data_IF_194682772110
#
_entry.id   IF_194682772110
#
_cell.length_a   1.000
_cell.length_b   1.000
_cell.length_c   1.000
_cell.angle_alpha   90.00
_cell.angle_beta   90.00
_cell.angle_gamma   90.00
#
_symmetry.space_group_name_H-M   'P 1'
#
loop_
_entity.id
_entity.type
_entity.pdbx_description
1 polymer ?
#
# COMPACT_ATOMS: atom_id res chain seq x y z
N UNK A 1 11.34 -6.72 1.53
CA UNK A 1 11.88 -7.90 1.78
C UNK A 1 12.44 -8.47 2.53
N UNK A 2 13.19 -7.79 3.44
CA UNK A 2 13.68 -7.73 5.35
C UNK A 2 12.21 -8.66 5.69
N UNK A 3 10.60 -7.93 5.74
CA UNK A 3 9.80 -7.86 6.83
C UNK A 3 9.89 -9.36 6.18
N UNK A 4 9.14 -9.79 4.98
CA UNK A 4 8.55 -11.24 4.51
C UNK A 4 9.13 -12.43 5.08
N UNK A 5 10.58 -12.03 4.65
CA UNK A 5 11.72 -13.12 5.22
C UNK A 5 11.71 -13.23 6.50
N UNK A 6 11.45 -12.67 7.23
CA UNK A 6 11.35 -12.52 8.99
C UNK A 6 9.76 -13.06 8.98
N UNK A 7 8.87 -12.75 8.82
CA UNK A 7 7.34 -13.46 8.79
C UNK A 7 7.07 -15.00 8.29
N UNK A 8 7.99 -15.44 7.38
CA UNK A 8 7.95 -16.60 6.91
C UNK A 8 8.86 -17.57 7.66
N UNK A 9 10.13 -17.36 8.00
CA UNK A 9 11.18 -17.75 8.97
C UNK A 9 10.39 -18.16 10.06
N UNK A 10 9.75 -17.15 10.99
CA UNK A 10 8.78 -17.33 12.00
C UNK A 10 7.88 -18.30 11.70
N UNK A 11 7.25 -18.22 10.62
CA UNK A 11 5.88 -18.92 10.41
C UNK A 11 6.54 -20.50 10.36
N UNK A 12 7.29 -20.69 9.39
CA UNK A 12 8.63 -21.87 9.70
C UNK A 12 8.98 -22.76 10.92
N UNK A 13 9.29 -21.63 11.39
CA UNK A 13 9.69 -22.39 13.04
C UNK A 13 8.83 -22.70 13.82
N UNK A 14 7.74 -22.12 13.66
CA UNK A 14 6.03 -22.44 14.46
C UNK A 14 5.83 -23.95 14.34
N UNK A 15 5.90 -24.11 12.31
CA UNK A 15 5.55 -25.17 12.20
C UNK A 15 6.31 -26.47 12.40
N UNK A 16 7.80 -26.19 13.23
CA UNK A 16 9.23 -26.83 13.48
C UNK A 16 9.78 -27.51 11.84
N UNK A 17 9.70 -26.39 10.55
CA UNK A 17 9.93 -26.82 9.83
C UNK A 17 11.59 -26.37 10.05
N UNK A 18 12.32 -27.49 9.51
CA UNK A 18 14.10 -27.56 9.36
C UNK A 18 14.78 -26.54 8.39
N UNK A 19 15.74 -26.05 8.58
CA UNK A 19 15.65 -24.93 7.52
C UNK A 19 14.74 -23.71 7.65
N UNK A 20 13.67 -23.44 8.46
CA UNK A 20 13.31 -22.43 8.03
C UNK A 20 13.34 -20.99 7.71
N UNK A 21 15.31 -20.58 8.88
CA UNK A 21 15.69 -19.29 8.27
C UNK A 21 15.98 -18.94 6.46
N UNK A 22 16.43 -20.24 6.05
CA UNK A 22 16.89 -20.60 4.22
C UNK A 22 16.06 -20.35 3.44
N UNK A 23 14.82 -21.18 3.91
CA UNK A 23 13.32 -21.58 2.97
C UNK A 23 13.08 -19.50 3.14
N UNK A 24 12.65 -19.18 4.46
CA UNK A 24 11.74 -17.84 4.41
C UNK A 24 12.87 -16.69 3.48
N UNK A 25 14.25 -16.76 3.99
CA UNK A 25 14.77 -16.20 2.95
C UNK A 25 15.19 -16.08 1.20
N UNK A 26 14.72 -17.21 1.25
CA UNK A 26 14.63 -17.61 -0.41
C UNK A 26 13.38 -16.89 -0.85
N UNK A 27 12.71 -17.38 -0.29
CA UNK A 27 11.53 -17.19 -0.26
C UNK A 27 11.26 -15.42 -0.71
N UNK A 28 11.88 -14.89 0.12
CA UNK A 28 11.78 -13.36 0.05
C UNK A 28 12.71 -12.97 -0.98
N UNK A 29 13.78 -13.82 -1.71
CA UNK A 29 14.40 -13.16 -2.53
C UNK A 29 13.99 -13.57 -3.84
N UNK A 30 13.20 -15.27 -3.71
CA UNK A 30 12.50 -15.05 -4.86
C UNK A 30 10.85 -13.51 -5.14
N UNK A 31 10.61 -13.16 -4.10
CA UNK A 31 9.64 -12.67 -4.56
C UNK A 31 10.36 -11.08 -5.62
N UNK A 32 11.10 -11.02 -5.76
CA UNK A 32 11.74 -10.20 -6.92
C UNK A 32 11.08 -10.36 -8.03
N UNK A 33 10.69 -11.43 -8.37
CA UNK A 33 10.00 -12.30 -9.44
C UNK A 33 8.45 -12.62 -9.09
N UNK A 34 7.83 -11.63 -9.66
CA UNK A 34 6.42 -11.43 -9.86
C UNK A 34 5.69 -12.77 -10.41
N UNK A 35 5.14 -13.62 -9.99
CA UNK A 35 4.27 -14.56 -9.98
C UNK A 35 5.00 -15.59 -9.37
N UNK A 36 6.09 -16.02 -9.91
CA UNK A 36 7.34 -17.34 -9.97
C UNK A 36 7.80 -17.09 -8.23
N UNK A 37 7.64 -15.68 -7.88
CA UNK A 37 8.05 -15.67 -6.28
C UNK A 37 7.42 -16.45 -5.14
N UNK A 38 5.58 -16.40 -5.62
CA UNK A 38 5.19 -16.77 -4.88
C UNK A 38 4.62 -18.32 -4.46
N UNK A 39 5.04 -18.46 -6.32
CA UNK A 39 5.00 -20.13 -6.33
C UNK A 39 6.07 -20.88 -5.86
N UNK A 40 6.75 -20.42 -6.35
CA UNK A 40 8.36 -21.60 -5.82
C UNK A 40 8.45 -21.28 -4.29
N UNK A 41 8.51 -20.13 -3.97
CA UNK A 41 8.93 -19.67 -2.11
C UNK A 41 8.20 -20.70 -1.36
N UNK A 42 6.52 -20.93 -2.12
CA UNK A 42 5.82 -21.49 -0.88
C UNK A 42 5.64 -23.31 -1.15
N UNK A 43 6.03 -23.53 -2.30
CA UNK A 43 5.89 -24.72 -2.79
C UNK A 43 6.98 -25.75 -2.24
N UNK A 44 8.63 -24.69 -2.30
CA UNK A 44 9.82 -25.59 -1.90
C UNK A 44 9.75 -26.10 0.02
N UNK A 45 9.33 -24.95 0.78
CA UNK A 45 9.34 -25.34 2.22
C UNK A 45 7.81 -26.42 2.20
N UNK A 46 7.38 -26.19 1.45
CA UNK A 46 6.16 -27.32 1.62
C UNK A 46 6.22 -28.99 1.25
N UNK A 47 7.21 -28.76 0.03
CA UNK A 47 7.49 -30.32 0.02
C UNK A 47 8.37 -30.56 0.55
N UNK A 48 9.18 -29.79 1.60
CA UNK A 48 10.30 -29.96 2.30
C UNK A 48 9.93 -30.52 3.35
N UNK A 49 8.42 -29.89 4.17
CA UNK A 49 7.54 -30.36 4.93
C UNK A 49 6.98 -31.41 4.50
N UNK A 50 6.18 -32.12 3.37
CA UNK A 50 6.17 -33.35 3.09
C UNK A 50 7.46 -34.66 3.38
N UNK A 51 8.08 -34.14 2.75
CA UNK A 51 9.31 -35.22 3.17
C UNK A 51 10.04 -35.67 4.35
N UNK A 52 9.50 -34.77 5.00
CA UNK A 52 10.64 -34.37 6.69
C UNK A 52 9.53 -34.47 7.92
N UNK A 53 8.17 -34.23 7.68
CA UNK A 53 7.58 -34.34 8.55
C UNK A 53 6.01 -35.71 8.89
N UNK A 54 5.87 -36.04 9.58
CA UNK A 54 4.96 -37.42 9.66
C UNK A 54 3.51 -36.93 9.08
N UNK A 55 3.16 -35.77 9.08
CA UNK A 55 1.75 -35.66 8.55
C UNK A 55 1.98 -34.69 7.01
N UNK A 56 0.62 -35.04 6.44
CA UNK A 56 0.22 -33.95 5.70
C UNK A 56 -0.05 -32.38 5.83
N UNK A 57 -0.77 -32.47 7.23
CA UNK A 57 -1.02 -31.42 7.91
C UNK A 57 -0.34 -29.97 8.00
N UNK A 58 1.52 -30.60 8.03
CA UNK A 58 2.62 -29.18 8.43
C UNK A 58 2.44 -29.01 7.11
N UNK A 59 2.01 -29.54 5.83
CA UNK A 59 2.49 -28.57 4.59
C UNK A 59 1.49 -27.98 4.32
N UNK A 60 0.04 -28.20 4.61
CA UNK A 60 -1.49 -27.28 4.72
C UNK A 60 -0.88 -26.15 5.26
N UNK A 61 -0.33 -26.16 6.54
CA UNK A 61 -0.02 -24.89 7.20
C UNK A 61 1.12 -24.44 6.66
N UNK A 62 1.84 -25.17 6.27
CA UNK A 62 2.90 -23.78 5.74
C UNK A 62 2.44 -23.23 4.20
N UNK A 63 1.78 -23.83 3.22
CA UNK A 63 0.98 -23.46 2.45
C UNK A 63 0.09 -22.06 2.87
N UNK A 64 -1.09 -22.19 4.10
CA UNK A 64 -1.79 -21.45 4.76
C UNK A 64 -0.96 -20.03 5.14
N UNK A 65 -0.11 -20.62 5.69
CA UNK A 65 1.20 -19.69 6.13
C UNK A 65 1.58 -18.24 5.17
N UNK A 66 2.15 -18.87 4.07
CA UNK A 66 2.91 -18.38 3.38
C UNK A 66 1.67 -17.85 2.72
N UNK A 67 0.44 -17.80 2.58
CA UNK A 67 -0.94 -17.25 1.77
C UNK A 67 -1.24 -16.00 2.76
N UNK A 68 -1.34 -16.31 4.03
CA UNK A 68 -1.44 -15.36 5.04
C UNK A 68 -0.64 -14.15 4.87
N UNK A 69 0.49 -14.52 5.08
CA UNK A 69 2.09 -13.65 4.67
C UNK A 69 1.45 -12.66 3.04
N UNK A 70 1.70 -13.73 2.52
CA UNK A 70 1.04 -12.65 0.92
C UNK A 70 -0.06 -11.81 0.67
N UNK A 71 -0.94 -12.09 1.45
CA UNK A 71 -2.01 -11.57 2.03
C UNK A 71 -1.67 -9.74 2.85
N UNK A 72 -0.76 -10.39 3.56
CA UNK A 72 -0.57 -8.93 4.70
C UNK A 72 0.72 -8.35 3.43
N UNK A 73 1.30 -8.91 2.99
CA UNK A 73 2.43 -8.39 2.13
C UNK A 73 1.42 -7.31 1.25
N UNK A 74 0.50 -7.70 0.36
CA UNK A 74 -0.13 -7.39 -0.76
C UNK A 74 -1.16 -6.02 -0.47
N UNK A 75 -1.81 -6.00 0.90
CA UNK A 75 -2.70 -5.48 1.40
C UNK A 75 -2.09 -4.43 2.37
N UNK A 76 -1.40 -5.09 2.73
CA UNK A 76 -1.02 -3.87 4.04
C UNK A 76 0.78 -3.25 4.32
N UNK A 77 1.67 -4.59 3.74
CA UNK A 77 2.88 -4.15 4.25
C UNK A 77 3.61 -2.87 2.56
N UNK A 78 3.35 -3.60 1.49
CA UNK A 78 3.07 -2.99 0.41
C UNK A 78 2.62 -1.69 0.32
N UNK A 79 1.50 -1.48 0.83
CA UNK A 79 0.75 0.13 0.31
C UNK A 79 1.20 0.86 1.80
N UNK A 80 1.71 0.63 2.45
CA UNK A 80 2.02 1.11 3.84
C UNK A 80 3.80 1.64 3.49
N UNK A 81 4.61 0.99 3.22
CA UNK A 81 5.81 1.24 2.85
C UNK A 81 5.68 2.15 1.25
N UNK A 82 5.85 1.59 0.14
CA UNK A 82 5.81 2.40 -1.18
C UNK A 82 4.36 3.65 -1.08
N UNK A 83 4.27 3.53 -0.45
CA UNK A 83 3.16 5.13 -0.22
C UNK A 83 3.21 5.68 -1.51
N UNK A 84 1.66 5.51 -1.56
CA UNK A 84 1.31 6.65 -2.76
C UNK A 84 1.47 6.68 -4.05
N UNK A 85 0.28 6.09 -4.60
CA UNK A 85 0.16 5.84 -6.08
C UNK A 85 1.11 6.35 -7.36
N UNK A 86 1.43 5.68 -7.95
CA UNK A 86 2.06 5.94 -9.44
C UNK A 86 0.80 5.90 -10.04
N UNK A 87 0.14 7.12 -10.73
CA UNK A 87 -0.77 7.22 -10.93
C UNK A 87 -0.76 6.80 -12.95
N UNK A 88 -0.93 5.73 -13.12
CA UNK A 88 -0.58 4.91 -13.95
C UNK A 88 -2.04 4.44 -13.97
N UNK A 89 -2.38 4.60 -15.86
CA UNK A 89 -3.79 3.62 -16.15
C UNK A 89 -3.67 2.20 -15.61
N UNK A 90 -4.57 1.68 -15.06
CA UNK A 90 -4.22 0.19 -15.36
C UNK A 90 -3.91 -0.86 -16.24
N UNK A 91 -4.75 -0.05 -18.02
CA UNK A 91 -4.41 -0.73 -19.11
C UNK A 91 -3.12 -0.55 -19.33
N UNK A 92 -2.60 0.75 -19.36
CA UNK A 92 -1.03 1.35 -19.65
C UNK A 92 0.40 0.23 -18.83
N UNK A 93 -0.46 -0.14 -17.65
CA UNK A 93 0.45 -0.78 -16.79
C UNK A 93 0.35 -2.55 -17.44
N UNK A 94 -0.31 -3.06 -17.92
CA UNK A 94 -0.51 -4.41 -18.24
C UNK A 94 0.28 -4.30 -19.84
N UNK A 95 -0.13 -3.25 -20.75
CA UNK A 95 0.51 -3.06 -21.76
C UNK A 95 2.55 -2.89 -21.73
N UNK A 96 2.37 -1.90 -20.79
CA UNK A 96 4.30 -2.04 -20.09
C UNK A 96 4.49 -2.83 -19.61
N UNK A 97 3.98 -3.93 -18.58
CA UNK A 97 4.45 -5.66 -18.57
C UNK A 97 4.77 -6.54 -19.78
N UNK A 98 3.30 -6.31 -20.22
CA UNK A 98 3.90 -7.64 -21.75
C UNK A 98 4.94 -7.36 -22.75
N UNK A 99 4.71 -5.81 -22.81
CA UNK A 99 5.97 -5.01 -23.99
C UNK A 99 7.31 -5.42 -23.34
N UNK A 100 7.63 -5.47 -22.13
CA UNK A 100 8.99 -5.35 -21.44
C UNK A 100 9.22 -6.65 -20.99
N UNK A 101 7.93 -7.51 -20.61
CA UNK A 101 8.93 -9.43 -20.71
C UNK A 101 8.86 -9.52 -21.83
N UNK A 102 8.29 -9.48 -23.27
CA UNK A 102 8.39 -9.35 -24.61
C UNK A 102 10.12 -9.02 -24.98
N UNK A 103 10.71 -7.67 -24.71
CA UNK A 103 12.15 -7.08 -25.12
C UNK A 103 12.81 -7.92 -24.15
N UNK A 104 13.04 -7.66 -22.55
CA UNK A 104 13.86 -7.76 -21.92
C UNK A 104 13.92 -8.76 -20.76
N UNK A 105 12.76 -9.43 -21.23
CA UNK A 105 12.40 -11.10 -20.46
C UNK A 105 11.95 -10.37 -18.93
N UNK A 106 12.67 -11.57 -18.39
CA UNK A 106 11.92 -11.21 -16.10
C UNK A 106 12.63 -9.76 -16.08
N UNK A 107 13.92 -9.00 -16.57
CA UNK A 107 14.10 -7.97 -16.17
C UNK A 107 13.34 -6.86 -16.41
N UNK A 108 12.20 -7.06 -18.23
CA UNK A 108 11.26 -6.40 -18.37
C UNK A 108 10.50 -6.06 -18.10
N UNK A 109 10.08 -7.21 -17.08
CA UNK A 109 8.75 -7.53 -16.12
C UNK A 109 8.44 -6.38 -14.61
N UNK A 110 9.95 -6.54 -14.38
CA UNK A 110 10.36 -6.07 -12.85
C UNK A 110 10.30 -4.62 -13.84
N UNK A 111 11.08 -3.96 -14.92
CA UNK A 111 11.37 -2.62 -15.08
C UNK A 111 10.28 -1.87 -15.76
N UNK A 112 9.19 -2.71 -16.18
CA UNK A 112 8.12 -1.79 -16.72
C UNK A 112 7.37 -0.62 -16.35
N UNK A 113 6.89 -0.77 -14.80
CA UNK A 113 6.47 -0.09 -14.12
C UNK A 113 7.48 1.54 -13.96
N UNK A 114 8.86 1.56 -13.12
CA UNK A 114 9.47 2.73 -13.19
C UNK A 114 9.73 3.27 -14.54
N UNK A 115 10.00 2.59 -15.75
CA UNK A 115 9.70 2.90 -17.73
C UNK A 115 8.66 3.58 -17.99
N UNK A 116 7.50 2.77 -17.37
CA UNK A 116 6.34 3.49 -17.97
C UNK A 116 6.33 5.13 -17.18
N UNK A 117 6.40 4.85 -15.78
CA UNK A 117 6.15 6.04 -14.77
C UNK A 117 7.03 6.91 -15.70
N UNK A 118 8.74 6.65 -15.78
CA UNK A 118 9.06 7.64 -16.62
C UNK A 118 8.82 8.77 -18.05
N UNK A 119 8.33 7.61 -18.90
CA UNK A 119 7.90 8.44 -20.12
C UNK A 119 6.57 8.86 -19.93
N UNK A 120 5.46 8.29 -18.91
CA UNK A 120 4.84 9.30 -18.54
C UNK A 120 5.02 10.55 -18.37
N UNK A 121 6.06 10.68 -17.30
CA UNK A 121 6.49 12.38 -16.81
C UNK A 121 7.22 12.94 -17.97
N UNK A 122 7.67 12.38 -19.12
CA UNK A 122 8.62 13.04 -20.40
C UNK A 122 7.55 13.81 -21.43
N UNK A 123 6.09 13.01 -21.71
CA UNK A 123 5.27 13.14 -22.22
C UNK A 123 4.74 14.40 -21.33
N UNK A 124 4.26 14.07 -20.21
CA UNK A 124 3.76 15.59 -19.26
C UNK A 124 4.58 16.98 -19.40
N UNK A 125 6.21 16.40 -19.40
CA UNK A 125 6.91 17.48 -19.89
C UNK A 125 6.49 18.60 -20.74
N UNK A 126 6.04 17.62 -22.22
CA UNK A 126 6.52 18.45 -23.53
C UNK A 126 4.69 18.94 -24.14
N UNK A 127 4.33 19.71 -23.95
CA UNK A 127 3.46 20.97 -24.60
C UNK A 127 2.60 19.97 -25.20
N UNK A 128 3.48 19.34 -26.46
CA UNK A 128 2.53 18.97 -27.69
C UNK A 128 2.15 16.84 -27.58
N UNK A 129 2.83 16.53 -26.34
CA UNK A 129 2.49 15.39 -25.87
C UNK A 129 1.98 14.94 -25.11
N UNK A 130 1.55 16.35 -24.18
CA UNK A 130 0.87 15.92 -23.15
C UNK A 130 -0.85 15.07 -22.92
N UNK A 131 -1.38 14.75 -24.47
CA UNK A 131 -2.57 14.27 -24.87
C UNK A 131 -2.17 12.76 -24.79
N UNK A 132 -1.08 12.48 -24.95
CA UNK A 132 -0.81 11.00 -24.31
C UNK A 132 -0.09 10.85 -22.80
N UNK A 133 0.67 11.84 -22.31
CA UNK A 133 0.54 11.78 -21.07
C UNK A 133 -0.63 11.73 -20.41
N UNK A 134 -1.97 11.97 -20.87
CA UNK A 134 -3.22 12.14 -19.99
C UNK A 134 -3.42 10.52 -20.09
N UNK A 135 -3.42 10.06 -21.34
CA UNK A 135 -3.99 8.61 -21.65
C UNK A 135 -3.19 7.70 -20.43
N UNK A 136 -1.85 7.95 -20.47
CA UNK A 136 -1.45 7.13 -19.57
C UNK A 136 -1.38 7.17 -17.98
N UNK A 137 -1.83 8.54 -17.76
CA UNK A 137 -2.33 8.66 -16.44
C UNK A 137 -3.47 8.09 -16.10
N UNK A 138 -3.98 7.85 -14.62
CA UNK A 138 -4.85 7.73 -14.08
C UNK A 138 -5.88 9.55 -13.81
N UNK A 139 -7.25 9.92 -14.28
CA UNK A 139 -7.64 10.95 -13.99
C UNK A 139 -7.39 11.25 -12.43
N UNK A 140 -6.32 12.78 -12.24
CA UNK A 140 -6.61 13.24 -10.70
C UNK A 140 -7.80 13.02 -9.92
N UNK A 141 -7.91 12.36 -8.88
CA UNK A 141 -9.06 12.48 -8.16
C UNK A 141 -9.12 13.68 -7.29
N UNK A 142 -9.05 14.87 -8.01
CA UNK A 142 -8.61 16.29 -7.28
C UNK A 142 -9.96 16.64 -6.74
N UNK A 143 -11.09 16.43 -7.15
CA UNK A 143 -12.43 17.08 -6.83
C UNK A 143 -13.49 16.90 -5.64
N UNK A 144 -12.52 15.80 -4.80
CA UNK A 144 -13.67 14.90 -3.83
C UNK A 144 -12.73 16.13 -2.18
N UNK A 145 -11.10 16.49 -2.29
CA UNK A 145 -10.84 16.66 -1.09
C UNK A 145 -11.70 18.30 -0.52
N UNK A 146 -11.58 19.22 -1.97
CA UNK A 146 -12.16 20.72 -2.07
C UNK A 146 -13.24 21.15 -1.68
N UNK A 147 -14.17 20.40 -1.43
CA UNK A 147 -15.93 20.80 -1.74
C UNK A 147 -16.38 20.95 0.24
N UNK A 148 -16.02 19.71 0.75
CA UNK A 148 -16.34 19.38 2.31
C UNK A 148 -16.51 20.48 3.12
N UNK A 149 -14.84 21.07 3.35
CA UNK A 149 -14.82 22.23 4.63
C UNK A 149 -15.24 23.46 4.04
N UNK A 150 -14.91 24.14 2.87
CA UNK A 150 -15.19 25.43 2.65
C UNK A 150 -16.78 25.78 3.00
N UNK A 151 -17.63 25.01 1.76
CA UNK A 151 -19.20 24.90 1.97
C UNK A 151 -19.93 24.89 3.11
N UNK A 152 -19.25 23.92 3.89
CA UNK A 152 -20.17 23.53 5.55
C UNK A 152 -19.99 24.75 6.14
N UNK A 153 -18.92 25.16 6.12
CA UNK A 153 -17.65 26.39 6.91
C UNK A 153 -18.76 28.01 6.75
N UNK A 154 -19.37 27.95 5.34
CA UNK A 154 -19.44 29.21 4.50
C UNK A 154 -21.33 29.33 5.17
N UNK A 155 -21.58 28.14 4.80
CA UNK A 155 -22.68 27.84 5.23
C UNK A 155 -23.36 28.64 6.54
N UNK A 156 -22.86 28.03 7.60
CA UNK A 156 -23.33 28.85 8.89
C UNK A 156 -22.07 29.68 9.42
N UNK A 157 -22.69 31.02 9.72
CA UNK A 157 -22.34 32.42 10.02
C UNK A 157 -21.18 31.89 11.34
N UNK A 158 -20.70 30.91 11.57
CA UNK A 158 -20.22 30.91 13.01
C UNK A 158 -19.52 31.74 14.02
N UNK A 159 -18.71 33.10 12.70
CA UNK A 159 -18.41 34.42 13.69
C UNK A 159 -19.33 34.60 14.64
N UNK A 160 -21.27 34.62 14.53
CA UNK A 160 -21.96 34.78 15.51
C UNK A 160 -22.56 34.35 16.49
N UNK A 161 -22.04 32.80 16.51
CA UNK A 161 -21.96 32.20 17.58
C UNK A 161 -20.77 32.04 18.55
N UNK A 162 -19.70 32.26 17.91
CA UNK A 162 -18.35 32.57 18.91
C UNK A 162 -18.22 33.88 20.06
N UNK A 163 -19.21 35.14 18.84
CA UNK A 163 -19.29 36.48 19.45
C UNK A 163 -20.28 36.15 20.24
N UNK A 164 -21.43 35.62 20.39
CA UNK A 164 -22.83 35.57 21.21
C UNK A 164 -21.73 34.29 23.02
N UNK A 165 -21.19 33.30 22.35
CA UNK A 165 -20.48 32.62 23.51
C UNK A 165 -19.67 33.57 24.34
N UNK A 166 -18.64 34.23 23.76
CA UNK A 166 -18.15 35.58 24.57
C UNK A 166 -18.53 36.54 25.41
N UNK A 167 -19.64 37.20 24.49
CA UNK A 167 -20.71 37.77 25.60
C UNK A 167 -21.08 37.40 26.89
N UNK A 168 -22.03 35.93 26.58
CA UNK A 168 -22.42 35.32 27.54
C UNK A 168 -21.53 35.17 28.73
N UNK A 169 -20.37 34.63 28.58
CA UNK A 169 -19.03 34.18 29.48
C UNK A 169 -18.85 35.56 30.20
N UNK A 170 -18.59 36.61 29.75
CA UNK A 170 -18.37 37.99 29.91
C UNK A 170 -19.64 38.44 31.18
N UNK A 171 -20.52 38.50 30.65
CA UNK A 171 -21.38 38.65 31.25
C UNK A 171 -21.42 38.10 32.85
N UNK A 172 -21.60 36.57 32.75
CA UNK A 172 -21.42 35.77 34.08
C UNK A 172 -20.32 35.58 34.92
N UNK A 173 -18.91 36.15 34.40
CA UNK A 173 -18.05 36.75 35.31
C UNK A 173 -18.03 37.76 35.85
N UNK A 174 -18.82 38.89 35.77
CA UNK A 174 -19.01 40.34 35.92
C UNK A 174 -20.49 40.50 36.84
N UNK A 175 -21.18 39.20 36.91
CA UNK A 175 -22.52 38.91 37.97
C UNK A 175 -21.89 37.97 39.04
N UNK A 176 -20.79 37.83 39.18
CA UNK A 176 -20.31 36.94 40.05
C UNK A 176 -19.04 37.85 41.43
N UNK A 177 -18.44 38.85 40.34
CA UNK A 177 -17.96 39.61 41.38
C UNK A 177 -18.45 40.17 41.75
N UNK A 178 -19.77 40.80 41.40
CA UNK A 178 -20.50 41.79 42.13
C UNK A 178 -21.64 41.13 43.28
N UNK A 179 -21.40 39.69 43.46
CA UNK A 179 -21.90 38.75 44.74
C UNK A 179 -20.98 38.26 45.71
N UNK A 180 -19.53 38.85 45.73
CA UNK A 180 -18.89 38.64 46.72
C UNK A 180 -18.57 40.01 47.14
N UNK A 181 -18.89 41.01 47.05
CA UNK A 181 -18.69 42.06 47.59
C UNK A 181 -19.83 42.46 48.47
N UNK A 182 -20.61 41.66 48.61
CA UNK A 182 -22.09 42.35 49.26
C UNK A 182 -21.97 41.16 50.31
#
# INVERSE_FOLDING_TARGET
MGIVAILNTIGLFILGVQYAWFFGTLASLLMLLPYIGIAIGSILPALFAIATKDSYWYAIGVVGWFQVVQFLEGNVITPNIVGGKVSINPLMAIIAIFLGGMLFGLAGLILALPIMAVIKVLFDAIPSMKAFGFLIGEPEKYHLKRYSTKILLKRWNLKDLLEKKTSVSASSIKKNEKKEDS
#
